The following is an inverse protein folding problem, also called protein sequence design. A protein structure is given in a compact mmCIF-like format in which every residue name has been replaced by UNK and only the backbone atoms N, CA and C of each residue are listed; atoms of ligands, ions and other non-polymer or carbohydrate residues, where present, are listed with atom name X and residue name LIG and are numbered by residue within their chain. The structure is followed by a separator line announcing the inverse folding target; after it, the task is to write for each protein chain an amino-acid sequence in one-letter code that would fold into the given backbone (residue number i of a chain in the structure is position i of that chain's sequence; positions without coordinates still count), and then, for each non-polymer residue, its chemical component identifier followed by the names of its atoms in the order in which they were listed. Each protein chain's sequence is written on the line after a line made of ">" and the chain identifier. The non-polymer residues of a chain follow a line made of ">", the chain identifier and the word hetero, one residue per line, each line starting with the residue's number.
data_IF_195833667129
#
_entry.id   IF_195833667129
#
_cell.length_a   1.000
_cell.length_b   1.000
_cell.length_c   1.000
_cell.angle_alpha   90.00
_cell.angle_beta   90.00
_cell.angle_gamma   90.00
#
_symmetry.space_group_name_H-M   'P 1'
#
loop_
_entity.id
_entity.type
_entity.pdbx_description
1 polymer ?
#
# COMPACT_ATOMS: atom_id res chain seq x y z
N UNK A 1 5.26 -7.90 1.82
CA UNK A 1 4.76 -7.05 2.89
C UNK A 1 3.30 -6.75 3.79
N UNK A 2 3.42 -6.84 5.13
CA UNK A 2 2.12 -7.13 5.55
C UNK A 2 1.64 -5.75 5.72
N UNK A 3 0.29 -5.63 5.17
CA UNK A 3 -0.54 -4.54 5.49
C UNK A 3 -1.28 -4.23 6.94
N UNK A 4 -0.75 -3.82 7.91
CA UNK A 4 -1.42 -3.92 8.99
C UNK A 4 -2.86 -3.30 9.07
N UNK A 5 -3.79 -3.70 9.95
CA UNK A 5 -5.12 -3.31 9.95
C UNK A 5 -4.68 -1.97 10.87
N UNK A 6 -5.82 -0.65 10.29
CA UNK A 6 -5.81 0.20 10.79
C UNK A 6 -6.12 -0.03 12.52
N UNK A 7 -5.93 0.75 13.42
CA UNK A 7 -6.40 0.93 14.34
C UNK A 7 -7.29 1.48 14.40
N UNK A 8 -8.82 1.06 15.12
CA UNK A 8 -10.50 1.61 14.75
C UNK A 8 -10.60 2.65 15.79
N UNK A 9 -9.28 3.21 16.16
CA UNK A 9 -9.26 4.71 17.27
C UNK A 9 -8.84 6.13 16.12
N UNK A 10 -8.19 5.81 14.91
CA UNK A 10 -7.37 6.17 13.86
C UNK A 10 -8.27 6.61 12.59
N UNK A 11 -9.51 6.01 12.62
CA UNK A 11 -10.19 5.95 11.24
C UNK A 11 -11.48 6.71 11.27
N UNK A 12 -11.35 7.37 10.41
CA UNK A 12 -12.24 8.74 10.28
C UNK A 12 -14.21 8.11 10.03
N UNK A 13 -14.45 9.06 10.55
CA UNK A 13 -16.53 8.64 10.61
C UNK A 13 -16.67 8.15 9.28
N UNK A 14 -16.66 8.52 8.42
CA UNK A 14 -17.18 8.53 6.92
C UNK A 14 -16.74 7.36 6.28
N UNK A 15 -15.16 6.59 6.86
CA UNK A 15 -14.72 5.63 6.68
C UNK A 15 -15.60 4.16 7.24
N UNK A 16 -15.29 4.30 8.54
CA UNK A 16 -16.44 3.56 9.91
C UNK A 16 -17.47 3.15 9.10
N UNK A 17 -18.62 4.30 8.67
CA UNK A 17 -19.43 4.49 8.27
C UNK A 17 -19.90 3.82 7.34
N UNK A 18 -18.68 4.01 5.99
CA UNK A 18 -18.47 2.88 4.75
C UNK A 18 -18.82 1.78 5.09
N UNK A 19 -18.01 1.26 5.71
CA UNK A 19 -17.47 -0.07 6.45
C UNK A 19 -18.28 -0.54 7.23
N UNK A 20 -19.52 0.06 8.14
CA UNK A 20 -20.46 -0.52 8.65
C UNK A 20 -21.41 -0.94 8.01
N UNK A 21 -21.82 0.31 6.79
CA UNK A 21 -22.94 -0.16 5.73
C UNK A 21 -22.51 -1.59 5.02
N UNK A 22 -21.54 -1.55 4.30
CA UNK A 22 -21.06 -2.85 3.47
C UNK A 22 -20.94 -3.58 4.62
N UNK A 23 -20.86 -4.00 5.95
CA UNK A 23 -21.01 -4.99 6.70
C UNK A 23 -22.31 -5.53 6.91
N UNK A 24 -23.31 -4.69 6.97
CA UNK A 24 -24.66 -4.85 7.56
C UNK A 24 -25.10 -5.99 5.89
N UNK A 25 -24.63 -5.18 4.71
CA UNK A 25 -25.42 -5.53 3.78
C UNK A 25 -24.87 -6.80 3.49
N UNK A 26 -23.43 -7.44 3.63
CA UNK A 26 -23.21 -8.47 3.69
C UNK A 26 -22.58 -9.68 4.11
N UNK A 27 -23.64 -9.23 5.26
CA UNK A 27 -24.31 -9.99 6.69
C UNK A 27 -25.36 -10.87 6.14
N UNK A 28 -26.26 -9.78 5.45
CA UNK A 28 -27.31 -11.07 4.84
C UNK A 28 -27.11 -12.02 4.16
N UNK A 29 -26.39 -11.38 3.61
CA UNK A 29 -26.13 -12.30 2.32
C UNK A 29 -25.27 -13.89 2.82
N UNK A 30 -24.26 -13.91 4.27
CA UNK A 30 -24.28 -14.74 4.81
C UNK A 30 -24.77 -15.62 5.81
N UNK A 31 -25.81 -15.10 6.22
CA UNK A 31 -27.02 -15.17 6.89
C UNK A 31 -28.30 -16.13 6.28
N UNK A 32 -28.46 -15.45 5.06
CA UNK A 32 -29.58 -15.97 4.09
C UNK A 32 -29.13 -17.54 3.40
N UNK A 33 -27.75 -17.88 3.48
CA UNK A 33 -27.14 -18.87 2.90
C UNK A 33 -27.13 -18.53 1.22
N UNK A 34 -27.56 -17.16 0.75
CA UNK A 34 -28.27 -16.97 -0.54
C UNK A 34 -26.99 -16.55 -1.15
N UNK A 35 -25.58 -17.34 -1.40
CA UNK A 35 -24.38 -17.17 -1.86
C UNK A 35 -24.75 -17.26 -4.01
N UNK A 36 -25.72 -17.36 -4.30
CA UNK A 36 -26.46 -17.07 -5.46
C UNK A 36 -25.39 -15.89 -6.03
N UNK A 37 -24.72 -15.84 -7.66
CA UNK A 37 -24.29 -15.44 -8.15
C UNK A 37 -24.87 -13.53 -8.66
N UNK A 38 -26.08 -14.14 -8.48
CA UNK A 38 -27.32 -12.83 -8.52
C UNK A 38 -27.39 -12.00 -7.43
N UNK A 39 -27.82 -12.58 -6.46
CA UNK A 39 -27.71 -12.02 -5.11
C UNK A 39 -26.57 -11.12 -4.72
N UNK A 40 -24.90 -11.84 -4.95
CA UNK A 40 -24.10 -11.40 -5.00
C UNK A 40 -23.66 -9.95 -6.12
N UNK A 41 -24.32 -9.90 -7.07
CA UNK A 41 -24.46 -9.21 -8.38
C UNK A 41 -25.19 -7.69 -7.81
N UNK A 42 -26.57 -8.18 -7.01
CA UNK A 42 -27.51 -6.73 -6.66
C UNK A 42 -26.84 -6.50 -6.10
N UNK A 43 -26.22 -6.86 -4.88
CA UNK A 43 -25.62 -6.28 -3.52
C UNK A 43 -24.15 -5.55 -4.23
N UNK A 44 -23.28 -6.05 -5.61
CA UNK A 44 -22.59 -5.10 -5.77
C UNK A 44 -22.97 -4.02 -6.19
N UNK A 45 -23.70 -3.88 -7.41
CA UNK A 45 -24.49 -3.19 -7.82
C UNK A 45 -25.17 -1.83 -7.04
N UNK A 46 -25.51 -2.19 -5.73
CA UNK A 46 -25.86 -1.19 -4.71
C UNK A 46 -25.00 -0.46 -4.14
N UNK A 47 -23.82 -1.40 -3.45
CA UNK A 47 -22.49 -0.91 -3.35
C UNK A 47 -21.61 -0.03 -4.06
N UNK A 48 -22.02 -0.15 -5.50
CA UNK A 48 -21.09 0.51 -6.44
C UNK A 48 -20.10 0.18 -6.59
N UNK A 49 -19.50 -1.56 -6.08
CA UNK A 49 -18.17 -2.19 -6.31
C UNK A 49 -18.34 -2.89 -7.19
N UNK A 50 -17.29 -3.90 -7.73
CA UNK A 50 -17.52 -4.78 -8.82
C UNK A 50 -17.48 -6.02 -8.07
N UNK A 51 -18.58 -6.84 -8.87
CA UNK A 51 -18.87 -8.51 -8.28
C UNK A 51 -17.74 -9.22 -7.52
N UNK A 52 -16.50 -9.01 -8.66
CA UNK A 52 -15.31 -9.94 -7.61
C UNK A 52 -14.86 -9.06 -6.35
N UNK A 53 -15.01 -7.82 -6.08
CA UNK A 53 -14.65 -7.77 -5.21
C UNK A 53 -15.47 -7.62 -3.87
N UNK A 54 -16.89 -7.68 -3.95
CA UNK A 54 -17.82 -8.19 -3.25
C UNK A 54 -17.01 -9.69 -2.51
N UNK A 55 -17.05 -10.45 -3.54
CA UNK A 55 -16.14 -12.02 -2.82
C UNK A 55 -15.54 -11.80 -2.58
N UNK A 56 -14.44 -10.64 -2.92
CA UNK A 56 -13.16 -10.69 -2.01
C UNK A 56 -13.19 -10.08 -0.68
N UNK A 57 -14.67 -8.93 -0.13
CA UNK A 57 -15.07 -8.62 1.41
C UNK A 57 -15.84 -9.62 1.93
N UNK A 58 -16.82 -11.10 1.04
CA UNK A 58 -17.06 -11.77 1.31
C UNK A 58 -16.43 -13.01 2.32
N UNK A 59 -15.17 -12.90 1.80
CA UNK A 59 -13.75 -14.22 2.05
C UNK A 59 -13.22 -13.67 3.52
N UNK A 60 -13.02 -12.13 3.46
CA UNK A 60 -12.43 -11.61 4.45
C UNK A 60 -13.56 -11.55 5.52
N UNK A 61 -14.75 -11.35 5.45
CA UNK A 61 -16.02 -11.19 6.68
C UNK A 61 -16.18 -12.62 7.03
N UNK A 62 -16.06 -13.35 6.30
CA UNK A 62 -15.88 -14.99 7.03
C UNK A 62 -14.63 -15.09 7.74
N UNK A 63 -13.60 -14.99 7.33
CA UNK A 63 -12.27 -15.20 8.38
C UNK A 63 -12.47 -14.44 9.65
N UNK A 64 -12.72 -13.14 9.28
CA UNK A 64 -12.69 -12.11 10.75
C UNK A 64 -14.00 -11.68 11.36
N UNK A 65 -15.24 -12.51 10.57
CA UNK A 65 -16.61 -11.63 11.27
C UNK A 65 -16.91 -10.25 12.25
N UNK A 66 -15.98 -8.99 11.61
CA UNK A 66 -15.53 -7.92 12.27
C UNK A 66 -15.77 -7.01 11.26
N UNK A 67 -16.59 -5.52 11.38
CA UNK A 67 -17.04 -4.37 10.88
C UNK A 67 -15.61 -3.75 10.54
N UNK A 68 -14.38 -4.11 10.94
CA UNK A 68 -12.86 -3.82 10.72
C UNK A 68 -12.47 -4.33 9.92
N UNK A 69 -12.72 -5.56 9.38
CA UNK A 69 -12.23 -6.32 8.00
C UNK A 69 -12.42 -5.77 7.07
N UNK A 70 -13.70 -5.23 7.10
CA UNK A 70 -13.94 -4.28 5.84
C UNK A 70 -13.40 -3.17 5.91
N UNK A 71 -13.03 -3.06 6.49
CA UNK A 71 -12.02 -1.16 6.59
C UNK A 71 -11.32 -1.14 4.90
N UNK A 72 -10.90 0.11 4.76
CA UNK A 72 -9.71 -0.09 3.29
C UNK A 72 -8.51 -0.26 4.01
N UNK A 73 -7.66 -1.26 3.64
CA UNK A 73 -6.09 -1.06 4.29
C UNK A 73 -5.36 -0.29 3.14
N UNK A 74 -4.73 0.73 4.25
CA UNK A 74 -3.65 2.00 3.93
C UNK A 74 -3.20 1.48 2.54
N UNK A 75 -3.62 2.32 1.49
CA UNK A 75 -2.80 1.99 0.23
C UNK A 75 -1.41 2.01 0.12
N UNK A 76 -0.72 1.75 -0.52
CA UNK A 76 0.84 1.47 -0.77
C UNK A 76 1.47 2.63 -0.69
N UNK A 77 2.50 3.33 -0.67
CA UNK A 77 3.00 5.07 -0.88
C UNK A 77 2.61 5.10 -2.10
N UNK A 78 2.06 6.65 -1.79
CA UNK A 78 1.38 7.77 -3.07
C UNK A 78 2.51 8.07 -3.79
N UNK A 79 2.70 7.91 -5.22
CA UNK A 79 3.11 8.11 -6.23
C UNK A 79 3.94 9.56 -6.29
N UNK A 80 5.14 9.72 -6.00
CA UNK A 80 6.01 10.75 -5.59
C UNK A 80 5.70 10.80 -4.34
N UNK A 81 5.72 10.09 -3.22
CA UNK A 81 5.82 9.94 -1.57
C UNK A 81 7.58 9.49 -1.66
N UNK A 82 8.46 10.26 -0.83
CA UNK A 82 9.79 10.16 -0.91
C UNK A 82 10.29 10.01 0.50
N UNK A 83 10.67 8.81 0.53
CA UNK A 83 11.78 8.34 2.15
C UNK A 83 12.33 9.03 1.92
N UNK A 84 13.32 9.44 1.56
CA UNK A 84 14.67 10.19 1.64
C UNK A 84 14.87 11.80 1.97
N UNK A 85 15.58 12.12 2.56
CA UNK A 85 15.84 13.77 2.59
C UNK A 85 15.64 13.87 0.95
N UNK A 86 15.12 15.16 0.41
CA UNK A 86 15.66 15.76 -1.09
C UNK A 86 17.10 15.83 -1.39
N UNK A 87 17.81 16.38 -0.26
CA UNK A 87 19.45 16.59 -0.42
C UNK A 87 19.90 15.36 -0.91
N UNK A 88 19.20 14.21 -0.34
CA UNK A 88 20.12 12.74 -0.27
C UNK A 88 19.59 11.74 -1.57
N UNK A 89 18.73 12.19 -2.26
CA UNK A 89 18.01 11.97 -3.36
C UNK A 89 18.80 13.13 -4.71
N UNK A 90 18.99 14.37 -4.69
CA UNK A 90 19.72 14.83 -5.12
C UNK A 90 21.15 14.30 -5.56
N UNK A 91 21.78 13.69 -4.31
CA UNK A 91 23.08 12.92 -4.44
C UNK A 91 23.14 11.69 -5.06
N UNK A 92 21.95 10.83 -5.18
CA UNK A 92 21.62 9.73 -5.46
C UNK A 92 21.98 9.95 -6.99
N UNK A 93 20.88 10.68 -7.61
CA UNK A 93 20.78 11.09 -9.04
C UNK A 93 22.04 11.60 -9.69
N UNK A 94 22.83 12.10 -9.43
CA UNK A 94 23.91 13.00 -9.57
C UNK A 94 25.10 11.85 -9.66
N UNK A 95 25.37 10.42 -8.74
CA UNK A 95 26.13 9.80 -8.50
C UNK A 95 25.18 8.50 -9.84
N UNK A 96 23.91 8.55 -10.01
CA UNK A 96 23.37 7.59 -11.07
C UNK A 96 23.79 8.50 -12.45
N UNK A 97 23.57 9.35 -12.49
CA UNK A 97 24.04 10.20 -14.15
C UNK A 97 25.65 10.18 -13.80
N UNK A 98 26.54 10.42 -13.11
CA UNK A 98 27.48 10.31 -13.37
C UNK A 98 28.34 8.88 -14.26
N UNK A 99 27.46 7.92 -13.60
CA UNK A 99 27.76 6.33 -13.65
C UNK A 99 26.99 5.93 -14.65
N UNK A 100 25.90 6.35 -15.02
CA UNK A 100 25.18 5.84 -16.57
C UNK A 100 25.78 6.54 -17.63
N UNK A 101 27.05 7.07 -17.59
CA UNK A 101 27.87 7.71 -18.69
C UNK A 101 28.92 6.37 -18.81
N UNK A 102 29.20 5.36 -18.01
CA UNK A 102 29.96 4.52 -18.27
C UNK A 102 29.90 3.02 -18.70
N UNK A 103 30.50 2.71 -19.87
CA UNK A 103 29.77 1.59 -20.45
C UNK A 103 29.82 0.28 -19.77
N UNK A 104 30.22 0.33 -18.75
CA UNK A 104 30.69 -0.92 -17.89
C UNK A 104 29.64 -0.44 -16.58
N UNK A 105 28.44 -1.62 -16.65
CA UNK A 105 27.46 -1.66 -15.62
C UNK A 105 28.19 -1.62 -14.09
N UNK A 106 28.04 -0.52 -13.18
CA UNK A 106 28.08 -0.87 -11.75
C UNK A 106 27.14 -1.73 -11.12
N UNK A 107 28.28 -2.64 -10.00
CA UNK A 107 27.43 -3.26 -9.27
C UNK A 107 27.04 -2.02 -7.97
N UNK A 108 25.38 -2.48 -7.68
CA UNK A 108 25.08 -1.63 -6.68
C UNK A 108 25.56 -1.13 -5.70
N UNK A 109 26.46 -2.43 -5.08
CA UNK A 109 27.76 -2.03 -3.92
C UNK A 109 28.64 -0.72 -4.19
N UNK A 110 29.08 -0.78 -5.81
CA UNK A 110 30.19 0.06 -5.95
C UNK A 110 29.16 1.52 -5.81
N UNK A 111 27.80 1.77 -6.38
CA UNK A 111 26.72 2.93 -6.61
C UNK A 111 26.54 3.45 -5.11
N UNK A 112 26.54 2.19 -4.03
CA UNK A 112 25.92 2.87 -2.59
C UNK A 112 27.69 3.32 -2.25
N UNK A 113 28.53 2.61 -2.44
CA UNK A 113 29.83 3.21 -1.90
C UNK A 113 29.97 4.75 -2.23
N UNK A 114 30.11 5.26 -3.90
CA UNK A 114 29.71 6.26 -4.67
C UNK A 114 28.55 7.35 -3.26
N UNK A 115 27.73 6.89 -3.74
CA UNK A 115 26.90 7.73 -2.27
C UNK A 115 27.12 8.23 -1.23
N UNK A 116 27.44 6.97 -0.22
CA UNK A 116 28.24 7.14 0.70
C UNK A 116 29.21 8.21 0.74
N UNK A 117 30.21 8.16 0.16
CA UNK A 117 31.43 9.50 -0.06
C UNK A 117 30.69 10.55 -0.23
N UNK A 118 29.83 10.99 -1.37
CA UNK A 118 28.92 12.15 -1.75
C UNK A 118 28.23 12.58 -0.30
N UNK A 119 27.69 11.63 0.38
CA UNK A 119 26.63 11.96 1.68
C UNK A 119 27.57 12.32 2.78
N UNK A 120 29.22 11.90 3.14
CA UNK A 120 29.86 11.94 3.79
C UNK A 120 30.30 13.57 3.90
N UNK A 121 30.77 13.91 2.35
CA UNK A 121 31.43 14.96 1.97
C UNK A 121 30.44 16.28 2.36
N UNK A 122 28.95 15.68 2.12
CA UNK A 122 27.85 16.75 2.31
C UNK A 122 27.55 16.70 3.61
N UNK A 123 28.41 16.47 4.24
CA UNK A 123 27.49 15.90 5.96
C UNK A 123 26.55 15.62 6.33
N UNK A 124 25.77 14.50 5.19
CA UNK A 124 24.14 14.40 4.98
C UNK A 124 24.49 12.92 5.95
N UNK A 125 23.31 12.16 6.59
CA UNK A 125 23.37 10.91 6.56
C UNK A 125 23.25 10.08 5.63
N UNK A 126 23.87 8.60 5.70
CA UNK A 126 24.09 7.76 4.53
C UNK A 126 22.52 6.98 4.58
N UNK A 127 22.05 6.98 3.11
CA UNK A 127 21.30 5.81 2.82
C UNK A 127 21.60 4.46 3.30
N UNK A 128 20.52 3.67 3.59
CA UNK A 128 20.63 2.04 3.77
C UNK A 128 20.58 2.01 2.28
N UNK A 129 21.43 0.57 1.89
CA UNK A 129 21.51 -0.22 0.56
C UNK A 129 20.20 -0.56 0.54
N UNK A 130 19.61 -0.80 1.16
CA UNK A 130 17.93 -0.95 1.08
C UNK A 130 17.07 0.23 0.22
N UNK A 131 17.76 1.38 0.74
CA UNK A 131 17.04 2.46 -0.08
C UNK A 131 17.27 2.88 -1.45
N UNK A 132 18.55 2.86 -1.95
CA UNK A 132 19.61 2.90 -2.95
C UNK A 132 19.19 1.36 -3.96
N UNK A 133 18.29 0.36 -3.68
CA UNK A 133 17.76 -0.98 -4.29
C UNK A 133 16.76 -0.22 -5.26
#
# INVERSE_FOLDING_TARGET
>A
MRQTKPLITSVSEDVWSRASHRHALLRGLLEENQRNHLSVKLVASDLGISVQHTYRLLKKLREEQTTASLLPLPRGPRVGNRRLAVNIEKIIEEVIKKIYFKREKPTLKQVHRYIECECQKSGFNVPSMKAVR
#
